data_IF_405615756539
#
_entry.id   IF_405615756539
#
_cell.length_a   1.000
_cell.length_b   1.000
_cell.length_c   1.000
_cell.angle_alpha   90.00
_cell.angle_beta   90.00
_cell.angle_gamma   90.00
#
_symmetry.space_group_name_H-M   'P 1'
#
loop_
_entity.id
_entity.type
_entity.pdbx_description
1 polymer ?
#
# COMPACT_ATOMS: atom_id res chain seq x y z
N UNK A 1 38.43 17.28 -0.21
CA UNK A 1 39.50 17.93 1.12
C UNK A 1 39.12 17.08 2.17
N UNK A 2 39.49 16.25 2.58
CA UNK A 2 39.09 16.02 3.91
C UNK A 2 40.28 16.27 4.80
N UNK A 3 39.98 17.47 5.69
CA UNK A 3 40.43 18.26 7.18
C UNK A 3 40.11 16.73 7.93
N UNK A 4 41.64 16.77 7.66
CA UNK A 4 42.61 15.54 9.41
C UNK A 4 42.67 16.41 10.12
N UNK A 5 41.58 17.05 11.22
CA UNK A 5 42.22 17.67 12.37
C UNK A 5 43.40 17.34 13.37
N UNK A 6 44.88 17.64 13.14
CA UNK A 6 45.76 17.25 14.10
C UNK A 6 45.75 17.93 15.50
N UNK A 7 45.27 16.96 16.14
CA UNK A 7 45.28 17.41 17.91
C UNK A 7 46.51 17.17 18.25
N UNK A 8 47.50 18.65 18.75
CA UNK A 8 48.90 17.99 19.70
C UNK A 8 48.40 18.10 21.48
N UNK A 9 48.62 16.95 21.61
CA UNK A 9 48.90 16.16 23.19
C UNK A 9 49.46 16.85 24.10
N UNK A 10 48.94 16.95 25.28
CA UNK A 10 49.42 17.38 26.71
C UNK A 10 50.14 15.85 27.57
N UNK A 11 51.08 15.45 28.25
CA UNK A 11 51.45 14.44 28.47
C UNK A 11 50.17 14.19 29.95
N UNK A 12 49.40 13.41 30.37
CA UNK A 12 48.36 13.03 31.09
C UNK A 12 46.99 13.42 31.37
N UNK A 13 46.57 13.87 30.01
CA UNK A 13 44.92 13.66 29.65
C UNK A 13 44.62 12.39 28.60
N UNK A 14 43.87 11.81 29.43
CA UNK A 14 43.02 10.97 28.01
C UNK A 14 41.83 11.99 27.47
N UNK A 15 42.12 12.44 26.12
CA UNK A 15 41.10 13.32 25.48
C UNK A 15 39.75 11.96 25.19
N UNK A 16 38.56 12.33 25.40
CA UNK A 16 37.48 11.82 25.14
C UNK A 16 37.08 12.39 23.63
N UNK A 17 37.13 11.65 22.64
CA UNK A 17 36.76 12.45 21.42
C UNK A 17 35.18 11.90 20.93
N UNK A 18 34.34 13.21 21.79
CA UNK A 18 33.00 13.16 21.29
C UNK A 18 32.44 13.47 19.99
N UNK A 19 32.68 12.68 19.23
CA UNK A 19 32.13 12.75 17.65
C UNK A 19 30.61 13.07 17.47
N UNK A 20 30.20 14.33 17.04
CA UNK A 20 28.93 14.66 17.18
C UNK A 20 27.85 14.53 15.78
N UNK A 21 27.80 12.97 16.24
CA UNK A 21 26.84 12.51 15.05
C UNK A 21 25.73 12.55 14.86
N UNK A 22 25.51 13.41 13.68
CA UNK A 22 23.73 13.62 13.31
C UNK A 22 22.87 12.11 13.28
N UNK A 23 22.30 11.79 14.21
CA UNK A 23 21.63 10.61 14.35
C UNK A 23 20.21 10.88 13.49
N UNK A 24 19.65 10.29 12.30
CA UNK A 24 18.65 10.46 11.81
C UNK A 24 17.12 9.97 12.77
N UNK A 25 16.30 9.77 13.06
CA UNK A 25 15.06 9.10 13.61
C UNK A 25 14.70 8.09 12.43
N UNK A 26 14.59 6.67 12.14
CA UNK A 26 13.85 6.37 11.44
C UNK A 26 12.33 6.05 10.93
N UNK A 27 11.81 6.28 9.75
CA UNK A 27 10.84 6.60 9.26
C UNK A 27 9.52 5.54 10.23
N UNK A 28 8.60 6.29 10.32
CA UNK A 28 7.63 5.06 11.49
C UNK A 28 6.20 4.75 10.56
N UNK A 29 5.33 3.85 10.32
CA UNK A 29 4.86 3.33 9.47
C UNK A 29 3.40 3.41 10.31
N UNK A 30 2.30 4.37 9.63
CA UNK A 30 0.43 4.05 10.10
C UNK A 30 -0.18 4.05 9.04
N UNK A 31 -1.41 2.92 9.01
CA UNK A 31 -1.29 1.89 10.08
C UNK A 31 0.20 0.97 9.91
N UNK A 32 0.23 0.10 11.34
CA UNK A 32 1.77 -0.76 11.57
C UNK A 32 1.18 -1.53 10.39
N UNK A 33 2.28 -2.39 10.48
CA UNK A 33 2.50 -3.77 9.64
C UNK A 33 1.24 -4.96 10.38
N UNK A 34 0.52 -5.70 9.43
CA UNK A 34 -0.32 -6.58 9.54
C UNK A 34 -1.06 -6.67 8.67
N UNK A 35 -2.29 -7.68 8.99
CA UNK A 35 -3.51 -8.25 8.16
C UNK A 35 -4.79 -7.41 7.99
N UNK A 36 -4.96 -6.74 6.30
CA UNK A 36 -6.09 -5.86 6.59
C UNK A 36 -7.00 -6.54 5.47
N UNK A 37 -8.53 -6.31 6.06
CA UNK A 37 -9.82 -7.01 4.77
C UNK A 37 -10.17 -6.22 3.87
N UNK A 38 -9.30 -5.07 3.27
CA UNK A 38 -9.53 -4.39 2.71
C UNK A 38 -8.43 -3.17 1.97
N UNK A 39 -7.96 -3.22 1.15
CA UNK A 39 -6.95 -1.65 0.64
C UNK A 39 -7.20 -0.40 1.51
N UNK A 40 -5.63 -0.49 2.25
CA UNK A 40 -5.36 0.66 3.24
C UNK A 40 -4.56 1.85 2.16
N UNK A 41 -4.54 3.11 3.27
CA UNK A 41 -3.62 3.82 3.13
C UNK A 41 -2.61 4.28 4.05
N UNK A 42 -1.00 4.09 4.14
CA UNK A 42 -0.44 4.00 4.88
C UNK A 42 0.53 5.24 4.76
N UNK A 43 0.29 5.88 5.85
CA UNK A 43 1.47 7.22 6.10
C UNK A 43 2.38 6.73 6.72
N UNK A 44 3.62 7.78 6.31
CA UNK A 44 5.18 7.17 6.57
C UNK A 44 5.29 8.70 7.68
N UNK A 45 5.52 8.92 8.66
CA UNK A 45 6.27 9.65 9.69
C UNK A 45 7.67 9.95 10.10
N UNK A 46 7.94 11.13 10.41
CA UNK A 46 9.52 11.31 10.73
C UNK A 46 9.78 12.05 12.11
N UNK A 47 9.98 12.52 13.21
CA UNK A 47 10.22 12.79 14.50
C UNK A 47 11.57 13.62 14.03
N UNK A 48 12.48 13.40 13.33
CA UNK A 48 13.52 14.51 12.74
C UNK A 48 13.04 15.39 11.93
N UNK A 49 12.94 16.48 12.31
CA UNK A 49 12.73 17.77 11.49
C UNK A 49 13.93 18.10 10.43
N UNK A 50 13.36 18.90 9.17
CA UNK A 50 14.19 18.98 8.42
C UNK A 50 14.78 17.70 6.88
N UNK A 51 15.02 16.54 7.15
CA UNK A 51 14.84 15.15 6.75
C UNK A 51 13.87 14.47 5.36
N UNK A 52 13.98 14.41 4.38
CA UNK A 52 13.23 14.02 3.55
C UNK A 52 13.10 12.01 3.42
N UNK A 53 11.45 11.69 3.42
CA UNK A 53 11.47 10.31 3.37
C UNK A 53 11.69 9.76 1.79
N UNK A 54 12.19 8.58 1.53
CA UNK A 54 12.87 7.81 0.50
C UNK A 54 11.79 6.34 0.51
N UNK A 55 11.26 5.53 -0.20
CA UNK A 55 10.59 4.42 0.16
C UNK A 55 10.60 3.66 -0.91
N UNK A 56 10.62 1.98 -0.93
CA UNK A 56 10.33 0.90 -1.75
C UNK A 56 9.09 0.61 -1.15
N UNK A 57 8.21 -0.48 -1.90
CA UNK A 57 6.55 -0.84 -1.56
C UNK A 57 6.96 -2.46 -2.16
N UNK A 58 8.13 -2.87 -3.34
CA UNK A 58 8.61 -4.15 -3.55
C UNK A 58 9.43 -5.01 -2.03
N UNK A 59 9.79 -4.40 -0.90
CA UNK A 59 10.75 -4.70 -0.61
C UNK A 59 11.63 -4.89 -0.34
N UNK A 60 12.43 -3.80 -1.38
CA UNK A 60 13.71 -3.49 -1.67
C UNK A 60 14.25 -2.68 -0.82
N UNK A 61 15.59 -2.31 -0.52
CA UNK A 61 16.92 -1.46 0.54
C UNK A 61 16.13 -0.26 -0.41
N UNK A 62 15.69 0.55 0.29
CA UNK A 62 15.45 2.06 0.11
C UNK A 62 16.71 2.87 -0.40
N UNK A 63 16.99 3.66 -1.37
CA UNK A 63 18.22 5.02 -0.92
C UNK A 63 17.71 5.93 -1.27
N UNK A 64 18.85 7.26 -1.58
CA UNK A 64 18.38 8.72 -1.86
C UNK A 64 17.34 8.35 -3.57
N UNK A 65 17.56 7.53 -4.06
CA UNK A 65 17.45 7.48 -5.47
C UNK A 65 16.00 6.84 -5.74
N UNK A 66 15.46 6.35 -4.73
CA UNK A 66 13.47 6.25 -4.49
C UNK A 66 12.82 6.54 -4.64
N UNK A 67 11.55 6.18 -4.33
CA UNK A 67 10.69 7.22 -4.27
C UNK A 67 10.60 8.35 -3.12
N UNK A 68 10.36 9.24 -3.28
CA UNK A 68 10.11 10.21 -2.25
C UNK A 68 9.15 10.24 -1.88
N UNK A 69 8.50 10.50 -0.53
CA UNK A 69 7.60 10.20 0.55
C UNK A 69 6.65 11.64 0.32
N UNK A 70 5.38 12.13 -0.25
CA UNK A 70 5.04 12.94 -0.40
C UNK A 70 3.28 12.73 -0.51
N UNK A 71 2.40 11.56 0.04
CA UNK A 71 1.71 11.20 -0.16
C UNK A 71 1.26 9.91 0.01
N UNK A 72 0.35 9.59 0.99
CA UNK A 72 -0.13 8.22 1.69
C UNK A 72 0.09 7.36 0.59
N UNK A 73 0.84 6.26 0.84
CA UNK A 73 0.77 4.75 0.15
C UNK A 73 -0.10 3.93 -0.03
N UNK A 74 -1.06 4.10 -1.05
CA UNK A 74 -1.99 2.95 -1.27
C UNK A 74 -1.47 1.47 -1.20
N UNK A 75 -1.84 0.68 -0.07
CA UNK A 75 -1.79 -0.81 -0.46
C UNK A 75 -2.73 -1.60 -0.73
N UNK A 76 -3.04 -2.14 -1.61
CA UNK A 76 -4.33 -2.75 -2.22
C UNK A 76 -4.09 -4.46 -2.77
N UNK A 77 -2.96 -4.73 -2.21
CA UNK A 77 -2.28 -6.09 -1.86
C UNK A 77 -1.45 -6.52 -1.17
N UNK A 78 -0.69 -7.88 -1.30
CA UNK A 78 -0.07 -8.30 -0.05
C UNK A 78 1.81 -7.25 -0.46
N UNK A 79 2.40 -6.44 -0.01
CA UNK A 79 3.25 -5.97 0.01
C UNK A 79 4.39 -5.47 1.26
N UNK A 80 5.60 -5.27 1.18
CA UNK A 80 6.32 -5.02 1.89
C UNK A 80 6.99 -3.06 1.77
N UNK A 81 6.55 -2.19 2.26
CA UNK A 81 7.18 -0.80 2.20
C UNK A 81 8.32 -1.17 3.73
N UNK A 82 9.28 -1.36 2.84
CA UNK A 82 10.91 0.01 3.61
C UNK A 82 11.16 1.28 3.34
N UNK A 83 11.06 2.14 4.45
CA UNK A 83 11.87 3.56 4.25
C UNK A 83 12.88 3.62 5.21
N UNK A 84 13.82 5.05 4.18
CA UNK A 84 14.54 5.68 5.16
C UNK A 84 14.49 7.07 4.91
N UNK A 85 15.13 7.84 5.85
CA UNK A 85 15.10 8.92 6.20
C UNK A 85 16.40 10.18 5.53
N UNK A 86 16.37 10.87 5.14
CA UNK A 86 17.83 11.56 4.68
C UNK A 86 18.10 12.55 4.87
N UNK A 87 18.99 12.82 5.13
CA UNK A 87 19.49 14.97 5.13
C UNK A 87 19.95 15.41 4.46
N UNK A 88 20.00 16.39 3.56
CA UNK A 88 21.06 17.25 2.83
C UNK A 88 22.74 16.98 2.51
N UNK A 89 22.62 16.76 4.18
CA UNK A 89 23.97 16.55 4.41
C UNK A 89 24.78 14.94 4.40
N UNK A 90 23.91 14.27 3.55
CA UNK A 90 23.82 12.78 3.66
C UNK A 90 23.78 12.12 4.66
N UNK A 91 23.30 12.25 5.94
CA UNK A 91 23.21 11.29 6.72
C UNK A 91 21.60 10.16 6.62
N UNK A 92 22.18 9.21 6.88
CA UNK A 92 20.63 8.13 6.71
C UNK A 92 20.31 7.59 8.28
N UNK A 93 18.90 7.34 7.90
CA UNK A 93 18.70 6.65 9.32
C UNK A 93 18.92 4.75 8.49
N UNK A 94 18.58 4.22 10.00
CA UNK A 94 18.71 2.80 9.53
C UNK A 94 16.78 2.58 8.91
N UNK A 95 17.21 1.66 8.44
CA UNK A 95 15.82 0.99 7.32
C UNK A 95 14.43 0.77 8.36
N UNK A 96 13.62 1.90 7.75
CA UNK A 96 12.31 0.93 8.75
C UNK A 96 11.41 0.37 7.93
N UNK A 97 11.05 -1.22 8.16
CA UNK A 97 10.50 -2.06 7.56
C UNK A 97 8.91 -2.32 8.22
N UNK A 98 7.86 -2.07 7.10
CA UNK A 98 6.69 -2.68 7.27
C UNK A 98 6.04 -3.82 6.46
N UNK A 99 5.60 -4.88 7.15
CA UNK A 99 4.72 -5.97 5.86
C UNK A 99 3.53 -5.31 6.10
N UNK A 100 2.46 -5.59 4.64
CA UNK A 100 0.96 -5.57 4.90
C UNK A 100 0.47 -6.77 3.88
N UNK A 101 -0.55 -7.64 4.41
CA UNK A 101 -1.22 -8.60 3.75
C UNK A 101 -2.47 -7.92 3.32
N UNK A 102 -3.06 -8.15 2.04
CA UNK A 102 -4.40 -7.75 2.20
C UNK A 102 -5.11 -8.85 1.86
N UNK A 103 -6.24 -9.71 2.88
CA UNK A 103 -6.10 -10.42 2.47
C UNK A 103 -7.98 -10.37 2.55
N UNK A 104 -8.95 -9.49 1.28
CA UNK A 104 -9.87 -9.54 1.12
C UNK A 104 -10.97 -10.80 1.12
N UNK A 105 -11.46 -10.45 1.80
CA UNK A 105 -12.81 -11.63 2.26
C UNK A 105 -13.83 -11.32 1.12
N UNK A 106 -14.00 -12.84 0.06
CA UNK A 106 -14.84 -12.44 -0.88
C UNK A 106 -16.78 -12.55 -0.26
N UNK A 107 -17.25 -12.00 -0.78
CA UNK A 107 -18.32 -12.36 0.30
C UNK A 107 -19.35 -12.21 -0.54
N UNK A 108 -20.18 -13.14 -0.04
CA UNK A 108 -21.03 -14.86 -0.95
C UNK A 108 -21.98 -13.75 -1.77
N UNK A 109 -22.31 -14.00 -2.81
CA UNK A 109 -23.06 -13.40 -3.49
C UNK A 109 -24.32 -14.81 -4.02
N UNK A 110 -25.50 -14.50 -4.07
CA UNK A 110 -26.63 -15.09 -4.84
C UNK A 110 -27.17 -14.81 -5.94
N UNK A 111 -27.52 -15.35 -7.06
CA UNK A 111 -27.58 -14.95 -8.19
C UNK A 111 -29.40 -15.70 -8.51
N UNK A 112 -30.20 -14.47 -9.00
CA UNK A 112 -31.77 -15.26 -9.45
C UNK A 112 -31.91 -15.12 -10.68
N UNK A 113 -32.48 -15.13 -11.61
CA UNK A 113 -33.32 -15.02 -13.18
C UNK A 113 -34.49 -15.29 -13.07
N UNK A 114 -35.27 -14.49 -13.68
CA UNK A 114 -36.23 -14.36 -13.95
C UNK A 114 -36.87 -13.84 -15.10
N UNK A 115 -37.64 -14.42 -15.63
CA UNK A 115 -38.41 -14.05 -17.03
C UNK A 115 -39.90 -13.07 -16.53
N UNK A 116 -39.86 -12.23 -17.44
CA UNK A 116 -40.82 -11.47 -17.55
C UNK A 116 -42.58 -12.30 -17.58
N UNK A 117 -42.17 -13.65 -18.20
CA UNK A 117 -43.56 -14.35 -18.76
C UNK A 117 -43.21 -15.84 -18.52
N UNK A 118 -43.51 -16.94 -17.58
CA UNK A 118 -43.35 -18.08 -17.93
C UNK A 118 -44.99 -19.04 -17.44
N UNK A 119 -45.12 -19.90 -18.79
CA UNK A 119 -44.61 -19.52 -20.17
C UNK A 119 -44.66 -18.29 -20.71
N UNK A 120 -43.48 -18.37 -21.71
CA UNK A 120 -43.43 -17.53 -22.68
C UNK A 120 -43.99 -17.99 -23.76
N UNK A 121 -44.83 -16.62 -24.91
CA UNK A 121 -45.55 -17.22 -25.73
C UNK A 121 -44.37 -17.66 -26.80
N UNK A 122 -44.49 -18.13 -28.07
CA UNK A 122 -43.31 -17.93 -28.52
C UNK A 122 -43.67 -16.22 -30.11
N UNK A 123 -42.62 -16.25 -30.71
CA UNK A 123 -42.58 -15.00 -31.12
C UNK A 123 -42.35 -12.93 -30.52
N UNK A 124 -43.07 -13.42 -29.24
CA UNK A 124 -42.99 -12.28 -28.20
C UNK A 124 -41.70 -12.00 -27.51
N UNK A 125 -41.19 -10.57 -27.60
CA UNK A 125 -39.92 -10.41 -26.75
C UNK A 125 -40.23 -10.71 -25.25
N UNK A 126 -39.59 -10.97 -24.27
CA UNK A 126 -39.41 -11.38 -23.20
C UNK A 126 -38.15 -10.35 -22.23
N UNK A 127 -38.54 -10.06 -21.04
CA UNK A 127 -37.29 -9.07 -20.39
C UNK A 127 -37.15 -10.65 -19.09
N UNK A 128 -35.42 -10.91 -19.12
CA UNK A 128 -34.96 -11.52 -18.26
C UNK A 128 -34.47 -10.72 -17.18
N UNK A 129 -34.79 -10.50 -15.85
CA UNK A 129 -34.22 -9.61 -14.91
C UNK A 129 -33.38 -10.52 -13.92
N UNK A 130 -32.21 -10.18 -14.36
CA UNK A 130 -31.12 -10.87 -13.05
C UNK A 130 -30.93 -10.27 -11.97
N UNK A 131 -31.21 -10.37 -10.80
CA UNK A 131 -31.30 -9.87 -9.34
C UNK A 131 -29.84 -10.63 -8.92
N UNK A 132 -28.85 -9.60 -8.32
CA UNK A 132 -27.88 -10.28 -7.51
C UNK A 132 -27.93 -9.84 -6.12
N UNK A 133 -27.55 -10.42 -4.93
CA UNK A 133 -27.89 -9.97 -3.68
C UNK A 133 -26.37 -10.66 -3.28
N UNK A 134 -25.96 -9.89 -2.45
CA UNK A 134 -24.98 -9.88 -1.49
C UNK A 134 -25.47 -10.22 -0.22
N UNK A 135 -24.59 -10.91 0.33
CA UNK A 135 -24.43 -11.11 2.01
C UNK A 135 -24.31 -10.25 3.02
N UNK A 136 -23.84 -9.14 2.19
CA UNK A 136 -22.92 -7.62 3.09
C UNK A 136 -22.83 -6.60 1.94
N UNK A 137 -23.40 -5.45 2.64
CA UNK A 137 -22.78 -4.41 1.21
C UNK A 137 -22.95 -4.88 -0.52
N UNK A 138 -22.22 -3.61 -1.14
CA UNK A 138 -23.09 -3.65 -2.60
C UNK A 138 -22.87 -4.61 -3.34
N UNK A 139 -23.11 -5.35 -4.44
CA UNK A 139 -22.45 -6.25 -4.85
C UNK A 139 -21.63 -5.81 -5.62
N UNK A 140 -20.48 -5.80 -6.43
CA UNK A 140 -19.93 -5.46 -7.35
C UNK A 140 -19.18 -6.17 -8.61
N UNK A 141 -18.73 -6.13 -9.48
CA UNK A 141 -18.51 -6.82 -10.55
C UNK A 141 -18.97 -7.08 -11.54
N UNK A 142 -18.90 -8.02 -12.76
CA UNK A 142 -20.05 -7.94 -13.73
C UNK A 142 -20.54 -9.15 -14.26
N UNK A 143 -21.89 -9.04 -14.78
CA UNK A 143 -22.82 -10.05 -14.37
C UNK A 143 -23.00 -10.21 -16.23
N UNK A 144 -22.59 -11.17 -17.06
CA UNK A 144 -22.51 -11.15 -18.55
C UNK A 144 -24.00 -12.44 -18.26
N UNK A 145 -25.00 -11.74 -19.29
CA UNK A 145 -26.00 -12.79 -20.12
C UNK A 145 -25.59 -13.43 -20.91
N UNK A 146 -25.81 -15.16 -21.06
CA UNK A 146 -25.09 -15.78 -22.21
C UNK A 146 -26.49 -16.58 -22.96
N UNK A 147 -26.49 -16.78 -24.11
CA UNK A 147 -26.89 -17.74 -24.53
C UNK A 147 -25.94 -19.16 -25.09
N UNK A 148 -26.00 -20.09 -24.54
CA UNK A 148 -25.04 -21.24 -24.37
C UNK A 148 -23.86 -20.52 -24.51
N UNK A 149 -22.88 -20.54 -25.41
CA UNK A 149 -21.42 -20.03 -25.53
C UNK A 149 -21.63 -18.61 -25.96
N UNK A 150 -22.77 -17.75 -26.17
CA UNK A 150 -22.39 -16.36 -26.85
C UNK A 150 -23.07 -15.45 -25.91
N UNK A 151 -22.30 -14.33 -25.55
CA UNK A 151 -22.52 -13.44 -24.51
C UNK A 151 -23.71 -12.55 -24.99
N UNK A 152 -25.05 -12.26 -25.31
CA UNK A 152 -26.11 -11.00 -25.16
C UNK A 152 -25.39 -10.22 -24.40
N UNK A 153 -24.73 -9.78 -22.95
CA UNK A 153 -24.75 -8.56 -22.50
C UNK A 153 -23.94 -8.46 -21.27
N UNK A 154 -23.20 -7.59 -20.87
CA UNK A 154 -22.72 -7.80 -20.02
C UNK A 154 -22.81 -5.95 -19.47
N UNK A 155 -23.37 -6.34 -17.88
CA UNK A 155 -23.17 -5.30 -16.71
C UNK A 155 -22.66 -5.44 -15.79
N UNK A 156 -21.71 -4.08 -15.61
CA UNK A 156 -21.05 -3.80 -14.04
C UNK A 156 -21.92 -3.80 -13.05
N UNK A 157 -21.81 -4.02 -12.03
CA UNK A 157 -22.34 -3.80 -10.85
C UNK A 157 -21.96 -2.65 -9.77
#
# INVERSE_FOLDING_TARGET
MQQSPKFVYAAGISPTLTQNVVKVGTPTFSPLGGVYPAPIAVTLSLPSAGAMIYYTTNGAIPTTQSALYTAPIAVSQDETIQAIAALSGGATSAVGVSNYTINSVAVPTTTSIQSSVNPSPGGEPITFTATVTTASGPASGTVTFSHGAVAMGTITL
#
